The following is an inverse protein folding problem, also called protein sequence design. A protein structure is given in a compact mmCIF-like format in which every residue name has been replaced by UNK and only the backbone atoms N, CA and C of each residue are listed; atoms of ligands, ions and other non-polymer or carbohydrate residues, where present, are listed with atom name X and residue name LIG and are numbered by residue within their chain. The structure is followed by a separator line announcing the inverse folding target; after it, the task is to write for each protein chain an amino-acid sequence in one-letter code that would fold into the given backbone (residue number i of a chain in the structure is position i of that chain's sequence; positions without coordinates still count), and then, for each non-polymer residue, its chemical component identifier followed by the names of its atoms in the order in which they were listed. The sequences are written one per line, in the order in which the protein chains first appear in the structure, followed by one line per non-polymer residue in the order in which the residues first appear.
data_IF_171145125891
#
_entry.id   IF_171145125891
#
_cell.length_a   1.000
_cell.length_b   1.000
_cell.length_c   1.000
_cell.angle_alpha   90.00
_cell.angle_beta   90.00
_cell.angle_gamma   90.00
#
_symmetry.space_group_name_H-M   'P 1'
#
loop_
_entity.id
_entity.type
_entity.pdbx_description
1 polymer ?
#
# COMPACT_ATOMS: atom_id res chain seq x y z
N UNK A 1 -26.79 -17.59 -7.43
CA UNK A 1 -26.01 -18.16 -6.73
C UNK A 1 -24.74 -18.82 -7.35
N UNK A 2 -25.01 -18.41 -8.24
CA UNK A 2 -23.02 -19.67 -9.39
C UNK A 2 -22.12 -18.43 -9.58
N UNK A 3 -22.68 -17.19 -9.23
CA UNK A 3 -21.18 -16.02 -9.78
C UNK A 3 -19.76 -16.17 -8.93
N UNK A 4 -19.72 -16.54 -7.77
CA UNK A 4 -18.83 -16.80 -6.86
C UNK A 4 -17.96 -17.57 -7.31
N UNK A 5 -18.36 -19.01 -7.91
CA UNK A 5 -17.47 -19.63 -8.08
C UNK A 5 -16.72 -19.85 -9.31
N UNK A 6 -16.83 -18.19 -9.69
CA UNK A 6 -16.03 -18.00 -11.10
C UNK A 6 -14.66 -17.35 -10.67
N UNK A 7 -14.15 -17.30 -9.74
CA UNK A 7 -12.67 -16.84 -9.25
C UNK A 7 -11.99 -17.96 -9.37
N UNK A 8 -12.24 -19.21 -8.79
CA UNK A 8 -11.78 -20.65 -8.44
C UNK A 8 -11.33 -21.24 -9.95
N UNK A 9 -12.99 -21.14 -10.70
CA UNK A 9 -13.12 -22.07 -12.11
C UNK A 9 -12.10 -21.12 -12.97
N UNK A 10 -12.17 -19.47 -12.98
CA UNK A 10 -11.42 -18.45 -13.29
C UNK A 10 -9.87 -19.12 -13.72
N UNK A 11 -9.40 -19.41 -12.58
CA UNK A 11 -8.30 -19.66 -11.68
C UNK A 11 -7.13 -20.90 -12.78
N UNK A 12 -8.79 -21.79 -12.84
CA UNK A 12 -9.00 -23.13 -12.73
C UNK A 12 -8.46 -23.36 -14.02
N UNK A 13 -9.21 -22.63 -15.22
CA UNK A 13 -8.80 -22.10 -16.85
C UNK A 13 -7.93 -21.70 -17.24
N UNK A 14 -7.41 -20.66 -16.72
CA UNK A 14 -6.45 -19.91 -16.68
C UNK A 14 -5.37 -20.30 -16.49
N UNK A 15 -5.27 -21.47 -15.83
CA UNK A 15 -3.95 -22.03 -15.25
C UNK A 15 -4.20 -24.01 -16.44
N UNK A 16 -5.26 -23.89 -16.89
CA UNK A 16 -5.00 -24.64 -17.51
C UNK A 16 -5.11 -24.56 -18.84
N UNK A 17 -4.65 -23.17 -19.16
CA UNK A 17 -4.48 -22.99 -20.31
C UNK A 17 -3.11 -22.48 -20.98
N UNK A 18 -2.48 -22.65 -19.52
CA UNK A 18 -0.99 -22.89 -19.98
C UNK A 18 -0.10 -21.82 -19.52
N UNK A 19 -0.94 -20.36 -19.52
CA UNK A 19 -0.89 -19.14 -19.00
C UNK A 19 0.03 -18.82 -17.57
N UNK A 20 1.10 -18.46 -17.88
CA UNK A 20 1.85 -18.56 -16.36
C UNK A 20 1.24 -17.01 -15.56
N UNK A 21 1.22 -17.48 -14.56
CA UNK A 21 0.31 -16.39 -13.57
C UNK A 21 1.58 -15.22 -13.24
N UNK A 22 1.37 -14.45 -13.15
CA UNK A 22 2.02 -12.89 -12.83
C UNK A 22 2.47 -13.06 -11.23
N UNK A 23 3.50 -12.59 -10.92
CA UNK A 23 4.09 -12.42 -9.34
C UNK A 23 2.95 -11.49 -8.47
N UNK A 24 2.32 -10.87 -9.07
CA UNK A 24 1.45 -10.28 -8.61
C UNK A 24 -0.19 -10.96 -8.59
N UNK A 25 -0.57 -11.93 -9.60
CA UNK A 25 -1.40 -13.09 -9.24
C UNK A 25 -1.17 -13.95 -8.12
N UNK A 26 -0.25 -14.29 -8.49
CA UNK A 26 0.09 -15.49 -7.25
C UNK A 26 0.57 -14.94 -5.72
N UNK A 27 1.14 -13.84 -5.84
CA UNK A 27 0.57 -13.35 -4.28
C UNK A 27 -0.79 -12.69 -3.65
N UNK A 28 -1.23 -12.15 -4.54
CA UNK A 28 -2.84 -12.17 -4.41
C UNK A 28 -3.22 -13.52 -4.36
N UNK A 29 -3.27 -14.56 -4.67
CA UNK A 29 -3.73 -15.59 -4.70
C UNK A 29 -3.35 -15.93 -3.29
N UNK A 30 -2.27 -15.95 -2.78
CA UNK A 30 -1.94 -16.39 -1.17
C UNK A 30 -2.09 -15.57 0.03
N UNK A 31 -2.35 -14.39 -0.61
CA UNK A 31 -2.83 -13.21 0.61
C UNK A 31 -4.50 -13.41 0.61
N UNK A 32 -5.24 -13.98 -0.10
CA UNK A 32 -6.30 -14.09 -0.04
C UNK A 32 -6.45 -15.55 0.53
N UNK A 33 -5.64 -16.49 0.57
CA UNK A 33 -5.97 -17.87 1.24
C UNK A 33 -5.20 -17.31 2.90
N UNK A 34 -4.39 -16.30 2.93
CA UNK A 34 -3.78 -16.03 4.16
C UNK A 34 -5.62 -15.97 5.31
N UNK A 35 -6.04 -14.26 4.32
CA UNK A 35 -7.48 -13.84 5.04
C UNK A 35 -8.58 -14.98 5.37
N UNK A 36 -8.38 -15.91 3.89
CA UNK A 36 -9.85 -17.00 4.28
C UNK A 36 -9.29 -17.80 5.77
N UNK A 37 -7.97 -18.13 5.65
CA UNK A 37 -7.33 -19.04 7.34
C UNK A 37 -7.20 -18.10 8.41
N UNK A 38 -7.25 -16.98 8.79
CA UNK A 38 -7.17 -16.17 9.78
C UNK A 38 -8.46 -15.86 10.34
N UNK A 39 -8.59 -16.75 11.57
CA UNK A 39 -10.16 -16.62 12.70
C UNK A 39 -10.51 -14.95 12.96
N UNK A 40 -9.45 -14.03 12.29
CA UNK A 40 -9.96 -12.53 12.79
C UNK A 40 -11.06 -12.38 11.78
N UNK A 41 -11.06 -12.71 10.69
CA UNK A 41 -12.54 -12.56 9.43
C UNK A 41 -12.86 -13.59 9.23
N UNK A 42 -13.06 -14.10 10.15
CA UNK A 42 -14.46 -15.39 9.59
C UNK A 42 -15.69 -15.24 10.17
N UNK A 43 -16.30 -14.00 9.99
CA UNK A 43 -17.35 -12.71 9.86
C UNK A 43 -17.90 -12.87 8.73
N UNK A 44 -18.85 -12.50 8.22
CA UNK A 44 -19.80 -12.31 6.71
C UNK A 44 -20.18 -11.04 7.24
N UNK A 45 -19.80 -10.15 6.12
CA UNK A 45 -20.37 -8.35 5.74
C UNK A 45 -20.71 -8.33 5.04
N UNK A 46 -21.87 -7.31 5.07
CA UNK A 46 -22.86 -7.01 3.98
C UNK A 46 -22.54 -6.06 2.82
N UNK A 47 -22.26 -6.87 1.96
CA UNK A 47 -21.48 -6.21 0.67
C UNK A 47 -22.59 -5.98 0.02
N UNK A 48 -22.64 -4.90 -1.01
CA UNK A 48 -23.31 -4.10 -2.10
C UNK A 48 -24.91 -5.37 -1.69
N UNK A 49 -25.32 -5.07 -0.60
CA UNK A 49 -26.77 -6.22 -0.38
C UNK A 49 -26.16 -7.62 -0.47
N UNK A 50 -25.27 -8.53 -0.14
CA UNK A 50 -24.90 -9.51 0.02
C UNK A 50 -24.20 -9.82 1.40
N UNK A 51 -24.42 -10.79 2.23
CA UNK A 51 -23.57 -11.01 2.96
C UNK A 51 -22.37 -12.46 2.94
N UNK A 52 -21.49 -11.72 2.09
CA UNK A 52 -20.20 -12.28 2.15
C UNK A 52 -19.11 -12.17 3.24
N UNK A 53 -18.08 -13.21 2.68
CA UNK A 53 -17.02 -13.96 3.62
C UNK A 53 -16.17 -12.72 3.17
N UNK A 54 -15.24 -12.04 4.42
CA UNK A 54 -14.26 -11.21 3.82
C UNK A 54 -13.83 -11.55 2.83
N UNK A 55 -12.74 -12.22 2.93
CA UNK A 55 -12.07 -12.83 1.91
C UNK A 55 -12.49 -13.10 -0.06
N UNK A 56 -13.70 -13.00 0.08
CA UNK A 56 -14.43 -12.73 -1.26
C UNK A 56 -14.38 -11.66 -1.42
N UNK A 57 -14.73 -10.07 -0.31
CA UNK A 57 -14.88 -9.11 -0.77
C UNK A 57 -13.24 -8.29 -1.17
N UNK A 58 -12.38 -8.92 -0.29
CA UNK A 58 -11.15 -8.82 -0.56
C UNK A 58 -10.57 -9.27 -1.73
N UNK A 59 -11.04 -10.79 -2.44
CA UNK A 59 -10.74 -11.07 -3.67
C UNK A 59 -11.90 -9.79 -5.02
N UNK A 60 -12.96 -9.30 -4.44
CA UNK A 60 -14.35 -8.43 -5.26
C UNK A 60 -13.32 -7.18 -5.34
N UNK A 61 -12.44 -6.75 -4.26
CA UNK A 61 -11.79 -4.97 -4.79
C UNK A 61 -10.86 -5.43 -5.50
N UNK A 62 -9.97 -6.56 -5.29
CA UNK A 62 -8.71 -6.80 -6.15
C UNK A 62 -9.05 -6.64 -7.34
N UNK A 63 -10.02 -7.65 -7.80
CA UNK A 63 -10.43 -7.31 -9.30
C UNK A 63 -11.09 -6.27 -9.81
N UNK A 64 -11.77 -5.59 -9.44
CA UNK A 64 -12.52 -3.98 -9.50
C UNK A 64 -12.31 -2.81 -8.92
N UNK A 65 -12.57 -2.36 -7.72
CA UNK A 65 -12.11 -0.88 -7.48
C UNK A 65 -10.90 -0.70 -7.30
N UNK A 66 -10.03 -1.95 -6.75
CA UNK A 66 -8.54 -1.48 -6.55
C UNK A 66 -8.09 -1.68 -7.84
N UNK A 67 -8.39 -2.41 -8.78
CA UNK A 67 -7.89 -2.63 -10.15
C UNK A 67 -8.01 -1.44 -10.85
N UNK A 68 -9.20 -0.76 -10.90
CA UNK A 68 -8.96 0.66 -11.42
C UNK A 68 -8.31 1.78 -11.26
N UNK A 69 -8.17 2.05 -9.51
CA UNK A 69 -7.14 2.56 -9.00
C UNK A 69 -6.09 2.95 -10.13
N UNK A 70 -5.21 1.83 -10.26
CA UNK A 70 -3.87 1.47 -10.90
C UNK A 70 -4.24 1.24 -12.51
N UNK A 71 -5.35 1.13 -12.99
CA UNK A 71 -5.68 0.63 -14.45
C UNK A 71 -5.44 2.26 -15.19
N UNK A 72 -6.38 3.09 -14.47
CA UNK A 72 -6.04 4.61 -14.60
C UNK A 72 -4.35 5.44 -14.86
N UNK A 73 -3.81 4.73 -14.47
CA UNK A 73 -2.58 5.01 -14.54
C UNK A 73 -1.55 4.07 -15.99
N UNK A 74 -1.87 2.68 -15.63
CA UNK A 74 -1.68 1.99 -16.47
C UNK A 74 -2.20 2.49 -18.09
N UNK A 75 -3.20 2.74 -18.05
CA UNK A 75 -3.35 3.62 -19.39
C UNK A 75 -2.38 4.72 -20.64
N UNK A 76 -2.21 5.51 -19.42
CA UNK A 76 -0.87 6.21 -20.05
C UNK A 76 0.22 5.91 -20.42
N UNK A 77 0.63 4.51 -20.30
CA UNK A 77 1.31 3.91 -20.69
C UNK A 77 1.38 3.18 -21.71
N UNK A 78 0.05 2.58 -22.06
CA UNK A 78 -0.38 1.66 -22.88
C UNK A 78 0.45 1.57 -24.70
N UNK A 79 0.47 2.43 -25.00
CA UNK A 79 1.71 2.63 -26.41
C UNK A 79 3.18 2.26 -26.25
N UNK A 80 3.49 2.31 -25.01
CA UNK A 80 5.17 1.87 -24.98
C UNK A 80 5.11 0.37 -24.56
N UNK A 81 5.44 0.05 -25.87
CA UNK A 81 5.44 -1.59 -25.75
C UNK A 81 6.62 -1.99 -24.92
N UNK A 82 8.36 -1.58 -25.23
CA UNK A 82 8.84 -2.01 -23.87
C UNK A 82 8.57 -2.03 -22.74
N UNK A 83 7.73 -0.76 -22.30
CA UNK A 83 7.44 -0.53 -20.65
C UNK A 83 6.32 -1.60 -19.98
N UNK A 84 5.74 -2.31 -20.95
CA UNK A 84 4.21 -2.98 -20.63
C UNK A 84 4.72 -3.29 -19.21
N UNK A 85 5.28 -4.63 -19.01
CA UNK A 85 5.21 -4.82 -17.63
C UNK A 85 5.80 -4.37 -16.20
N UNK A 86 6.41 -3.25 -16.61
CA UNK A 86 7.00 -2.07 -15.82
C UNK A 86 5.86 -1.25 -15.39
N UNK A 87 4.52 -1.01 -16.45
CA UNK A 87 3.56 -0.42 -15.84
C UNK A 87 2.18 -1.06 -16.40
N UNK A 88 1.94 -2.24 -15.49
CA UNK A 88 1.35 -2.98 -15.34
C UNK A 88 -0.02 -2.77 -14.11
N UNK A 89 -1.00 -2.85 -14.50
CA UNK A 89 -1.90 -2.81 -13.15
C UNK A 89 -1.71 -3.56 -11.91
N UNK A 90 -0.85 -4.85 -12.25
CA UNK A 90 0.15 -5.74 -11.03
C UNK A 90 1.18 -5.54 -10.79
N UNK A 91 2.34 -4.40 -11.58
CA UNK A 91 3.31 -3.69 -11.61
C UNK A 91 2.92 -2.95 -10.03
N UNK A 92 2.13 -2.23 -10.24
CA UNK A 92 1.72 -1.07 -9.70
C UNK A 92 1.05 -1.67 -8.23
N UNK A 93 0.07 -2.27 -7.91
CA UNK A 93 -0.18 -3.44 -6.64
C UNK A 93 0.55 -3.67 -6.19
N UNK A 94 1.80 -4.44 -7.17
CA UNK A 94 2.56 -5.22 -6.12
C UNK A 94 3.78 -4.59 -5.46
N UNK A 95 4.33 -3.00 -6.30
CA UNK A 95 4.97 -2.16 -5.64
C UNK A 95 4.39 -1.75 -4.21
N UNK A 96 2.62 -1.09 -4.91
CA UNK A 96 2.23 -0.34 -3.42
C UNK A 96 2.69 -1.20 -2.43
N UNK A 97 1.81 -2.49 -2.27
CA UNK A 97 2.13 -3.77 -1.02
C UNK A 97 3.69 -3.83 -0.74
N UNK A 98 4.58 -4.02 -1.57
CA UNK A 98 5.70 -3.69 -1.04
C UNK A 98 6.35 -2.93 0.16
N UNK A 99 6.08 -1.99 -0.53
CA UNK A 99 6.33 -0.56 -0.19
C UNK A 99 5.54 -0.40 1.89
N UNK A 100 4.56 -0.74 1.68
CA UNK A 100 4.12 -0.84 3.04
C UNK A 100 4.91 -1.86 3.90
N UNK A 101 4.97 -2.87 3.40
CA UNK A 101 5.68 -4.59 3.81
C UNK A 101 7.15 -3.77 4.72
N UNK A 102 7.93 -3.00 3.52
CA UNK A 102 9.39 -2.59 3.43
C UNK A 102 9.49 -1.49 4.90
N UNK A 103 8.47 -0.60 4.58
CA UNK A 103 8.09 0.50 5.68
C UNK A 103 8.20 -0.19 7.17
N UNK A 104 6.44 -1.26 6.96
CA UNK A 104 7.24 -1.65 8.16
C UNK A 104 7.98 -2.60 8.76
N UNK A 105 9.20 -3.06 7.80
CA UNK A 105 9.92 -3.73 8.25
C UNK A 105 11.31 -3.09 9.04
N UNK A 106 11.09 -1.84 8.31
CA UNK A 106 12.45 -0.79 8.36
C UNK A 106 11.88 -0.46 9.71
N UNK A 107 11.13 0.05 10.39
CA UNK A 107 10.39 0.46 11.77
C UNK A 107 10.71 -0.29 12.80
N UNK A 108 10.40 -1.59 12.00
CA UNK A 108 10.06 -2.68 13.70
C UNK A 108 11.46 -3.57 13.79
N UNK A 109 12.74 -3.15 12.87
CA UNK A 109 13.89 -3.97 12.70
C UNK A 109 14.65 -3.39 14.13
N UNK A 110 14.96 -4.53 14.97
CA UNK A 110 15.40 -3.98 15.93
C UNK A 110 17.37 -4.49 15.76
N UNK A 111 17.61 -4.61 14.79
CA UNK A 111 19.41 -4.86 14.47
C UNK A 111 20.02 -3.51 14.51
N UNK A 112 21.75 -3.49 13.98
CA UNK A 112 21.91 -2.16 14.36
C UNK A 112 22.48 -1.72 12.72
N UNK A 113 22.23 -2.73 11.43
CA UNK A 113 22.58 -2.47 10.07
C UNK A 113 21.78 -2.95 9.18
N UNK A 114 20.50 -1.97 9.01
CA UNK A 114 19.45 -2.77 8.09
C UNK A 114 19.76 -3.45 7.07
N UNK A 115 20.74 -2.35 6.17
CA UNK A 115 21.58 -2.58 5.25
C UNK A 115 21.97 -3.87 4.41
N UNK A 116 22.40 -4.61 5.99
CA UNK A 116 23.12 -5.92 5.78
C UNK A 116 22.10 -6.89 5.84
N UNK A 117 20.73 -6.68 6.02
CA UNK A 117 20.10 -7.47 6.64
C UNK A 117 19.40 -8.29 5.17
N UNK A 118 19.52 -9.41 5.39
CA UNK A 118 19.14 -10.53 4.00
C UNK A 118 17.54 -10.38 3.82
N UNK A 119 16.85 -10.04 4.87
CA UNK A 119 15.47 -9.96 4.94
C UNK A 119 15.06 -8.88 4.16
N UNK A 120 15.27 -7.48 4.27
CA UNK A 120 15.43 -6.16 3.81
C UNK A 120 16.27 -6.19 2.47
N UNK A 121 17.27 -6.98 1.94
CA UNK A 121 17.48 -6.94 0.70
C UNK A 121 16.72 -7.53 -0.30
N UNK A 122 15.78 -9.43 0.26
CA UNK A 122 15.07 -9.60 -0.20
C UNK A 122 13.64 -8.93 -0.71
N UNK A 123 13.37 -8.53 0.06
CA UNK A 123 12.04 -7.72 0.39
C UNK A 123 12.20 -6.44 -0.93
N UNK A 124 13.36 -5.83 -0.71
CA UNK A 124 14.19 -4.76 -2.14
C UNK A 124 13.78 -5.48 -3.44
N UNK A 125 14.49 -6.29 -3.34
CA UNK A 125 14.45 -7.17 -4.66
C UNK A 125 13.07 -7.86 -5.84
N UNK A 126 12.35 -7.82 -4.22
CA UNK A 126 10.69 -8.16 -4.86
C UNK A 126 9.56 -6.80 -5.31
N UNK A 127 10.38 -6.11 -4.70
CA UNK A 127 9.61 -4.62 -4.73
C UNK A 127 10.50 -4.52 -6.63
N UNK A 128 11.79 -4.11 -6.35
CA UNK A 128 11.83 -3.97 -7.61
C UNK A 128 12.26 -4.43 -8.97
N UNK A 129 12.03 -6.07 -9.10
CA UNK A 129 11.95 -7.05 -9.85
C UNK A 129 11.04 -7.69 -10.00
N UNK A 130 9.82 -6.70 -9.31
CA UNK A 130 8.73 -7.45 -9.30
C UNK A 130 8.41 -9.35 -8.81
N UNK A 131 9.76 -9.76 -7.79
CA UNK A 131 9.77 -10.63 -7.93
C UNK A 131 8.87 -11.96 -6.74
N UNK A 132 8.21 -12.51 -7.16
CA UNK A 132 7.84 -13.41 -6.04
C UNK A 132 7.87 -15.01 -6.00
N UNK A 133 8.53 -15.58 -5.21
CA UNK A 133 8.17 -17.18 -5.29
C UNK A 133 7.13 -17.86 -4.47
N UNK A 134 7.13 -17.52 -3.55
CA UNK A 134 5.81 -17.99 -2.54
C UNK A 134 5.52 -16.84 -1.11
N UNK A 135 4.84 -17.55 -0.62
CA UNK A 135 4.45 -16.44 0.83
C UNK A 135 4.73 -17.11 2.19
N UNK A 136 5.79 -17.82 1.99
CA UNK A 136 6.97 -18.01 3.17
C UNK A 136 7.34 -17.03 4.08
N UNK A 137 8.60 -16.02 2.83
CA UNK A 137 8.81 -15.13 3.72
C UNK A 137 7.88 -14.16 4.49
N UNK A 138 7.03 -13.91 4.05
CA UNK A 138 6.20 -12.68 4.61
C UNK A 138 4.98 -13.63 6.22
N UNK A 139 4.88 -14.81 5.92
CA UNK A 139 4.07 -16.04 6.47
C UNK A 139 5.14 -16.19 7.96
N UNK A 140 6.60 -16.45 7.60
CA UNK A 140 7.66 -16.86 8.69
C UNK A 140 8.05 -15.65 9.72
N UNK A 141 8.33 -14.70 8.75
CA UNK A 141 8.22 -13.18 9.24
C UNK A 141 7.27 -12.47 10.04
N UNK A 142 6.28 -12.91 9.91
CA UNK A 142 4.96 -12.14 10.26
C UNK A 142 4.77 -10.75 9.78
N UNK A 143 5.03 -10.27 8.66
CA UNK A 143 4.93 -9.23 7.95
C UNK A 143 3.84 -8.82 7.15
N UNK A 144 3.11 -9.56 6.79
CA UNK A 144 1.79 -9.58 6.80
C UNK A 144 0.70 -10.30 8.30
N UNK A 145 -0.13 -9.77 8.45
CA UNK A 145 -0.69 -9.59 9.54
C UNK A 145 -2.22 -9.02 9.50
N UNK A 146 -2.66 -10.02 10.39
CA UNK A 146 -4.69 -9.32 9.98
C UNK A 146 -5.06 -8.25 10.09
N UNK A 147 -3.95 -7.15 11.19
CA UNK A 147 -4.03 -5.44 11.02
C UNK A 147 -3.34 -4.67 9.81
N UNK A 148 -2.09 -5.62 9.40
CA UNK A 148 -1.80 -5.36 8.14
C UNK A 148 -3.09 -5.03 6.50
N UNK A 149 -3.76 -6.46 6.78
CA UNK A 149 -4.75 -6.92 5.95
C UNK A 149 -5.93 -5.57 5.87
N UNK A 150 -6.02 -5.03 7.52
CA UNK A 150 -7.13 -3.99 7.72
C UNK A 150 -6.81 -2.69 7.08
N UNK A 151 -5.39 -2.44 7.42
CA UNK A 151 -4.68 -1.04 7.30
C UNK A 151 -5.03 -0.97 5.29
N UNK A 152 -3.88 -2.27 4.68
CA UNK A 152 -4.34 -2.25 3.59
C UNK A 152 -5.17 -1.98 2.81
N UNK A 153 -6.40 -2.41 3.19
CA UNK A 153 -7.82 -2.41 2.66
C UNK A 153 -8.59 -0.87 3.15
N UNK A 154 -8.24 0.07 4.14
CA UNK A 154 -8.95 1.27 4.30
C UNK A 154 -7.69 2.39 3.22
N UNK A 155 -6.51 1.98 3.07
CA UNK A 155 -6.15 2.29 2.54
C UNK A 155 -5.96 2.46 0.46
N UNK A 156 -6.21 1.03 0.50
CA UNK A 156 -6.60 0.75 -0.73
C UNK A 156 -8.41 1.41 -1.47
N UNK A 157 -8.91 1.46 -0.50
CA UNK A 157 -10.58 2.12 -0.77
C UNK A 157 -10.29 3.38 -0.67
N UNK A 158 -9.59 4.19 0.44
CA UNK A 158 -9.41 5.99 0.04
C UNK A 158 -8.78 6.43 -1.07
N UNK A 159 -7.34 5.69 -1.09
CA UNK A 159 -6.86 5.73 -2.45
C UNK A 159 -8.01 5.68 -4.06
N UNK A 160 -8.75 4.56 -3.67
CA UNK A 160 -9.35 4.70 -4.89
C UNK A 160 -10.82 5.72 -4.97
N UNK A 161 -10.35 6.35 -4.13
CA UNK A 161 -11.76 7.09 -4.10
C UNK A 161 -11.08 8.78 -4.52
N UNK A 162 -9.90 9.10 -3.83
CA UNK A 162 -9.55 10.62 -3.50
C UNK A 162 -8.18 10.37 -3.83
N UNK A 163 -7.08 9.43 -4.54
CA UNK A 163 -5.97 9.59 -4.87
C UNK A 163 -5.32 10.65 -5.29
N UNK A 164 -6.41 11.42 -6.22
CA UNK A 164 -5.99 12.39 -7.42
C UNK A 164 -6.17 13.79 -6.52
N UNK A 165 -7.28 13.66 -5.49
CA UNK A 165 -7.35 14.68 -4.60
C UNK A 165 -5.78 15.38 -3.76
N UNK A 166 -5.75 13.85 -3.36
CA UNK A 166 -4.73 14.02 -2.59
C UNK A 166 -3.76 14.77 -3.22
N UNK A 167 -3.20 14.21 -4.22
CA UNK A 167 -2.00 14.22 -5.12
C UNK A 167 -2.23 16.04 -5.62
N UNK A 168 -3.39 16.30 -5.97
CA UNK A 168 -3.32 17.83 -6.83
C UNK A 168 -2.97 19.17 -5.39
N UNK A 169 -3.39 18.78 -4.42
CA UNK A 169 -3.32 19.50 -2.69
C UNK A 169 -1.72 19.22 -2.20
N UNK A 170 -1.08 17.89 -2.43
CA UNK A 170 -0.20 17.71 -1.74
C UNK A 170 1.07 18.16 -2.39
N UNK A 171 1.27 17.92 -4.01
CA UNK A 171 2.72 18.56 -4.67
C UNK A 171 2.73 19.52 -4.69
N UNK A 172 2.08 20.24 -4.77
CA UNK A 172 2.34 21.87 -4.34
C UNK A 172 2.99 22.69 -3.41
N UNK A 173 3.28 21.66 -2.17
CA UNK A 173 3.43 22.13 -0.75
C UNK A 173 5.19 21.69 -0.90
N UNK A 174 5.97 21.07 -1.63
CA UNK A 174 6.91 20.62 -1.93
C UNK A 174 8.14 21.71 -1.82
N UNK A 175 9.28 21.85 -1.31
CA UNK A 175 9.96 22.89 -1.67
C UNK A 175 10.93 22.25 -2.91
N UNK A 176 10.76 21.21 -2.86
CA UNK A 176 11.72 20.62 -4.17
C UNK A 176 10.94 20.38 -5.35
N UNK A 177 11.21 21.59 -6.15
CA UNK A 177 10.63 21.26 -7.39
C UNK A 177 9.87 20.23 -8.66
N UNK A 178 11.00 18.91 -8.38
CA UNK A 178 11.68 17.99 -9.14
C UNK A 178 10.87 16.68 -8.29
N UNK A 179 10.49 17.30 -6.78
CA UNK A 179 9.84 16.09 -6.19
C UNK A 179 8.08 16.34 -6.20
N UNK A 180 7.57 14.97 -6.59
CA UNK A 180 6.14 14.82 -6.87
C UNK A 180 5.89 13.26 -6.27
N UNK A 181 4.78 13.76 -4.82
CA UNK A 181 4.31 12.64 -4.23
C UNK A 181 3.05 11.65 -4.96
N UNK A 182 3.55 10.34 -5.74
CA UNK A 182 2.64 9.98 -6.38
C UNK A 182 2.49 8.24 -6.08
N UNK A 183 1.39 7.41 -5.77
CA UNK A 183 1.73 6.05 -5.44
C UNK A 183 1.83 4.86 -6.16
N UNK A 184 1.87 5.62 -7.48
CA UNK A 184 2.01 5.07 -8.89
C UNK A 184 3.92 5.20 -9.16
N UNK A 185 4.44 5.94 -8.63
CA UNK A 185 6.14 6.22 -8.79
C UNK A 185 7.25 4.69 -8.83
N UNK A 186 7.44 4.34 -10.27
CA UNK A 186 8.34 3.09 -10.15
C UNK A 186 9.68 3.29 -10.54
N UNK A 187 9.55 4.86 -10.82
CA UNK A 187 11.70 5.18 -10.95
C UNK A 187 11.83 5.84 -10.15
N UNK A 188 13.42 5.72 -9.88
CA UNK A 188 13.56 6.41 -8.65
C UNK A 188 12.81 7.05 -7.51
N UNK A 189 12.59 6.00 -6.93
CA UNK A 189 11.94 5.84 -5.56
C UNK A 189 12.73 6.38 -4.47
N UNK A 190 12.55 7.34 -3.75
CA UNK A 190 13.66 7.41 -2.65
C UNK A 190 13.13 7.36 -1.28
N UNK A 191 13.87 7.66 -0.37
CA UNK A 191 13.92 7.04 1.19
C UNK A 191 13.17 8.79 1.63
N UNK A 192 13.06 9.66 0.80
CA UNK A 192 12.12 11.02 1.00
C UNK A 192 10.69 10.54 0.84
N UNK A 193 10.73 9.97 -0.77
CA UNK A 193 9.52 8.86 -1.01
C UNK A 193 8.85 8.25 -0.11
N UNK A 194 9.14 7.12 0.34
CA UNK A 194 8.94 6.31 1.78
C UNK A 194 8.33 6.88 3.00
N UNK A 195 9.35 7.78 3.17
CA UNK A 195 9.20 8.60 4.51
C UNK A 195 7.97 9.10 4.05
N UNK A 196 7.77 10.02 3.07
CA UNK A 196 6.32 10.83 2.62
C UNK A 196 5.10 9.59 2.27
N UNK A 197 5.35 8.61 1.47
CA UNK A 197 4.30 7.47 1.66
C UNK A 197 3.61 6.78 3.03
N UNK A 198 4.50 6.71 3.87
CA UNK A 198 4.12 6.14 5.17
C UNK A 198 3.23 7.34 5.91
N UNK A 199 3.88 8.48 6.25
CA UNK A 199 2.91 9.52 6.88
C UNK A 199 1.81 10.02 6.33
N UNK A 200 1.64 9.95 4.94
CA UNK A 200 0.23 10.13 4.34
C UNK A 200 -0.66 8.67 4.49
N UNK A 201 -0.16 7.65 4.90
CA UNK A 201 -0.75 6.38 5.00
C UNK A 201 -1.42 6.43 6.12
N UNK A 202 -0.40 6.65 7.11
CA UNK A 202 -0.87 6.85 9.00
C UNK A 202 -1.73 8.35 9.31
N UNK A 203 -1.65 9.53 8.26
CA UNK A 203 -2.99 10.43 8.23
C UNK A 203 -4.04 9.82 8.17
N UNK A 204 -4.14 8.52 7.09
CA UNK A 204 -5.51 8.54 6.49
C UNK A 204 -6.08 6.92 7.44
N UNK A 205 -4.93 6.11 7.86
CA UNK A 205 -5.49 5.12 9.21
C UNK A 205 -5.95 5.88 10.62
N UNK A 206 -5.25 7.11 11.27
CA UNK A 206 -5.79 7.61 11.84
C UNK A 206 -6.87 8.60 11.83
N UNK A 207 -7.47 8.46 10.78
CA UNK A 207 -8.30 9.78 10.24
C UNK A 207 -9.74 9.47 10.48
N UNK A 208 -10.04 8.07 11.33
CA UNK A 208 -11.30 7.56 11.72
C UNK A 208 -12.02 6.90 10.40
N UNK A 209 -11.46 7.26 9.34
CA UNK A 209 -12.37 6.42 8.01
C UNK A 209 -12.23 4.80 8.16
N UNK A 210 -13.12 4.08 8.01
CA UNK A 210 -13.59 2.63 8.12
C UNK A 210 -14.02 2.37 6.96
N UNK A 211 -13.51 1.32 6.19
CA UNK A 211 -13.67 0.89 4.75
C UNK A 211 -15.29 0.38 4.90
N UNK A 212 -16.12 0.43 6.24
CA UNK A 212 -17.26 -0.28 6.19
C UNK A 212 -18.41 0.51 5.75
N UNK A 213 -17.95 1.81 5.98
CA UNK A 213 -19.54 2.83 5.55
C UNK A 213 -19.26 3.03 4.36
N UNK A 214 -19.88 2.42 3.16
CA UNK A 214 -20.30 2.82 1.90
C UNK A 214 -20.68 4.00 1.63
N UNK A 215 -20.57 4.97 2.89
CA UNK A 215 -20.54 6.51 2.82
C UNK A 215 -19.66 7.42 2.10
N UNK A 216 -19.35 8.58 1.64
CA UNK A 216 -18.81 9.27 0.77
C UNK A 216 -17.04 9.36 1.85
N UNK A 217 -15.94 8.88 1.45
CA UNK A 217 -14.88 8.89 2.05
C UNK A 217 -14.84 10.53 2.37
N UNK A 218 -14.26 10.92 3.24
CA UNK A 218 -14.07 12.29 2.91
C UNK A 218 -12.88 12.16 4.24
N UNK A 219 -11.81 13.06 3.74
CA UNK A 219 -10.82 13.17 4.14
C UNK A 219 -10.51 14.79 4.51
N UNK A 220 -10.10 14.93 5.61
CA UNK A 220 -9.84 16.99 5.56
C UNK A 220 -8.26 16.98 5.48
N UNK A 221 -8.39 17.03 4.00
CA UNK A 221 -7.22 17.76 3.29
C UNK A 221 -6.45 18.88 3.57
N UNK A 222 -7.03 20.06 4.58
CA UNK A 222 -6.48 20.75 5.32
C UNK A 222 -5.56 20.55 6.46
N UNK A 223 -6.33 19.48 7.25
CA UNK A 223 -5.24 19.02 8.81
C UNK A 223 -4.63 17.62 7.63
N UNK A 224 -4.49 17.10 6.52
CA UNK A 224 -3.42 16.31 5.89
C UNK A 224 -2.42 17.47 5.46
N UNK A 225 -2.45 18.81 4.69
CA UNK A 225 -1.37 19.63 4.24
C UNK A 225 -0.92 20.12 5.82
N UNK A 226 -1.41 20.46 6.90
CA UNK A 226 -0.78 20.81 8.13
C UNK A 226 0.18 19.77 8.63
N UNK A 227 -0.17 18.39 8.78
CA UNK A 227 0.59 17.62 9.04
C UNK A 227 1.08 17.00 8.03
N UNK A 228 1.37 16.83 6.72
CA UNK A 228 2.55 17.39 5.82
C UNK A 228 3.78 17.86 5.84
N UNK A 229 2.93 19.39 6.01
CA UNK A 229 4.08 20.29 6.68
C UNK A 229 5.01 19.83 7.48
N UNK A 230 4.89 19.72 8.92
CA UNK A 230 5.75 18.82 10.03
C UNK A 230 6.39 17.74 9.25
N UNK A 231 5.92 17.00 8.59
CA UNK A 231 6.62 15.60 8.56
C UNK A 231 7.38 16.41 7.22
N UNK A 232 7.19 16.77 6.60
CA UNK A 232 8.44 17.36 5.00
C UNK A 232 9.50 18.34 6.26
N UNK A 233 9.40 19.30 7.20
CA UNK A 233 10.55 19.67 8.05
C UNK A 233 11.27 18.32 8.29
N UNK A 234 10.63 17.41 8.77
CA UNK A 234 11.36 16.88 9.50
C UNK A 234 12.00 15.99 8.66
N UNK A 235 11.99 15.39 7.20
CA UNK A 235 12.43 14.81 6.15
C UNK A 235 13.83 15.87 5.29
N UNK A 236 13.47 17.04 5.71
CA UNK A 236 14.05 17.96 4.18
C UNK A 236 15.65 18.27 5.27
N UNK A 237 16.05 17.25 6.47
CA UNK A 237 16.84 17.56 7.41
C UNK A 237 18.41 17.17 6.48
N UNK A 238 19.25 17.98 6.03
CA UNK A 238 20.63 17.37 4.47
C UNK A 238 21.12 16.39 5.70
N UNK A 239 20.89 16.67 7.00
CA UNK A 239 21.78 14.65 7.87
C UNK A 239 21.20 13.72 7.83
N UNK A 240 19.95 13.60 7.41
CA UNK A 240 19.08 12.11 6.97
C UNK A 240 19.65 11.80 5.84
N UNK A 241 20.61 11.24 5.80
CA UNK A 241 21.07 10.21 4.83
C UNK A 241 21.79 8.80 4.82
N UNK A 242 22.00 8.48 5.94
CA UNK A 242 21.70 7.34 6.06
C UNK A 242 20.36 6.76 6.22
N UNK A 243 20.54 5.03 5.91
CA UNK A 243 19.03 4.18 6.24
C UNK A 243 18.93 3.95 7.80
N UNK A 244 19.96 4.25 8.74
CA UNK A 244 19.05 4.13 9.95
C UNK A 244 18.47 5.84 10.81
N UNK A 245 19.51 6.70 9.53
CA UNK A 245 18.67 8.42 10.14
C UNK A 245 17.02 8.20 9.88
N UNK A 246 16.88 7.48 8.77
CA UNK A 246 15.87 7.23 7.91
C UNK A 246 14.52 6.67 8.90
N UNK A 247 14.85 5.57 9.24
CA UNK A 247 14.57 4.61 10.35
C UNK A 247 13.77 5.67 11.52
N UNK A 248 14.67 6.25 11.97
CA UNK A 248 14.57 7.22 13.19
C UNK A 248 13.49 8.04 12.90
N UNK A 249 13.96 8.56 12.24
CA UNK A 249 12.79 9.52 11.16
C UNK A 249 11.35 8.91 11.16
N UNK A 250 11.49 7.76 10.42
CA UNK A 250 10.06 7.03 10.09
C UNK A 250 9.64 6.95 11.49
N UNK A 251 10.56 6.29 12.80
CA UNK A 251 9.91 5.89 13.93
C UNK A 251 9.19 7.06 14.47
N UNK A 252 9.96 8.31 14.06
CA UNK A 252 9.19 9.61 14.86
C UNK A 252 7.89 10.16 14.38
N UNK A 253 7.74 9.93 13.11
CA UNK A 253 6.64 10.18 12.37
C UNK A 253 5.47 9.15 12.71
N UNK A 254 5.84 7.94 12.92
CA UNK A 254 4.44 6.94 13.49
C UNK A 254 4.31 7.10 14.35
N UNK A 255 5.01 7.32 15.60
CA UNK A 255 4.99 7.70 17.08
C UNK A 255 3.54 9.13 17.04
N UNK A 256 4.26 10.31 16.52
CA UNK A 256 3.24 11.54 16.54
C UNK A 256 2.36 11.30 15.50
N UNK A 257 1.97 10.99 14.59
CA UNK A 257 0.89 9.88 13.72
C UNK A 257 -0.30 10.17 13.97
N UNK A 258 -0.17 9.83 15.51
CA UNK A 258 -1.62 9.18 16.60
C UNK A 258 -2.44 10.77 16.74
N UNK A 259 -1.35 11.67 16.66
CA UNK A 259 -1.92 13.01 16.66
C UNK A 259 -2.15 13.72 15.54
N UNK A 260 -2.06 13.39 14.34
CA UNK A 260 -2.38 13.91 13.07
C UNK A 260 -3.63 14.79 12.85
N UNK A 261 -4.48 14.53 13.45
CA UNK A 261 -5.71 14.75 12.63
C UNK A 261 -6.04 16.49 14.01
N UNK A 262 -5.01 16.63 14.59
CA UNK A 262 -5.29 17.43 15.33
C UNK A 262 -3.63 18.21 16.04
N UNK A 263 -2.93 18.29 14.99
CA UNK A 263 -1.78 18.42 15.33
C UNK A 263 -0.87 19.70 16.26
N UNK A 264 -1.66 20.78 15.61
CA UNK A 264 -1.33 21.80 16.55
C UNK A 264 -1.91 22.28 17.51
N UNK A 265 -2.77 21.37 18.19
CA UNK A 265 -3.54 21.58 18.95
C UNK A 265 -2.13 20.57 20.46
N UNK A 266 -2.17 19.68 20.01
CA UNK A 266 -1.08 18.36 20.83
C UNK A 266 0.20 18.77 20.80
N UNK A 267 1.02 19.80 19.81
CA UNK A 267 2.28 20.23 20.12
C UNK A 267 2.77 20.95 21.02
N UNK A 268 1.58 21.76 21.31
CA UNK A 268 1.88 23.06 22.97
C UNK A 268 2.04 22.25 23.94
#
# INVERSE_FOLDING_TARGET
MDQFKLTDDLYIKLNARGKVLSPFENFKADLIGFVKNDPTFEFKKNYNGFDLNHYDIIANKFDNTWSDLFWKETKKHLDDKESKNKYSVDSYFFRFLHRLIINDYIIGYTGSEINKDDIYKELLKKESELHYTNFDLYASKKLISSKFIKNLETLLDVYSKINEEIQQHLNPLWDKPAFKYSIYKVENYTMDDRMVFEAINLFILNSGIHSDNHSEIHLDIQKLKEWMRIVWNLISDPDIRSIEANKAVMTVIREIAIHSNDIYNNLV
#
